data_IF_792711016135
#
_entry.id   IF_792711016135
#
_cell.length_a   1.000
_cell.length_b   1.000
_cell.length_c   1.000
_cell.angle_alpha   90.00
_cell.angle_beta   90.00
_cell.angle_gamma   90.00
#
_symmetry.space_group_name_H-M   'P 1'
#
loop_
_entity.id
_entity.type
_entity.pdbx_description
1 polymer ?
#
# COMPACT_ATOMS: atom_id res chain seq x y z
N UNK A 1 -15.11 43.16 8.82
CA UNK A 1 -15.61 41.91 9.79
C UNK A 1 -16.23 40.58 9.29
N UNK A 2 -17.18 40.76 8.65
CA UNK A 2 -17.77 39.77 7.94
C UNK A 2 -16.86 39.13 6.63
N UNK A 3 -16.11 39.22 5.93
CA UNK A 3 -15.14 38.45 5.17
C UNK A 3 -14.08 37.56 6.03
N UNK A 4 -13.86 38.31 6.81
CA UNK A 4 -12.87 37.51 7.72
C UNK A 4 -13.51 36.33 8.28
N UNK A 5 -14.86 36.60 9.20
CA UNK A 5 -15.73 35.15 9.50
C UNK A 5 -16.27 34.15 8.50
N UNK A 6 -16.24 34.90 7.15
CA UNK A 6 -16.73 33.75 6.17
C UNK A 6 -15.34 32.98 6.09
N UNK A 7 -13.73 33.69 5.92
CA UNK A 7 -12.49 32.83 5.35
C UNK A 7 -12.11 32.04 6.75
N UNK A 8 -12.18 32.34 8.09
CA UNK A 8 -12.41 31.30 9.01
C UNK A 8 -13.36 30.14 8.68
N UNK A 9 -14.61 30.09 8.47
CA UNK A 9 -15.28 28.90 8.25
C UNK A 9 -15.24 28.21 7.02
N UNK A 10 -14.62 28.56 5.67
CA UNK A 10 -14.31 27.74 5.05
C UNK A 10 -12.93 27.46 5.30
N UNK A 11 -11.59 28.00 6.02
CA UNK A 11 -10.44 27.78 6.23
C UNK A 11 -10.99 26.23 7.19
N UNK A 12 -11.42 26.71 8.02
CA UNK A 12 -11.99 25.31 9.14
C UNK A 12 -12.66 23.92 8.95
N UNK A 13 -13.87 24.05 7.27
CA UNK A 13 -14.18 23.00 7.19
C UNK A 13 -12.93 22.25 5.89
N UNK A 14 -11.64 22.92 5.66
CA UNK A 14 -10.90 22.34 4.68
C UNK A 14 -9.52 22.31 5.50
N UNK A 15 -9.59 22.71 6.70
CA UNK A 15 -8.12 22.95 7.28
C UNK A 15 -7.43 21.25 7.60
N UNK A 16 -8.39 20.72 7.77
CA UNK A 16 -7.76 19.38 7.57
C UNK A 16 -7.52 18.23 6.67
N UNK A 17 -8.22 18.94 5.52
CA UNK A 17 -8.61 18.25 4.07
C UNK A 17 -7.01 18.85 3.26
N UNK A 18 -6.89 19.71 3.28
CA UNK A 18 -5.81 20.36 1.93
C UNK A 18 -4.53 20.61 2.75
N UNK A 19 -3.55 19.55 2.22
CA UNK A 19 -2.34 19.68 3.13
C UNK A 19 -1.71 20.79 2.58
N UNK A 20 -1.69 21.81 1.93
CA UNK A 20 -0.77 22.63 1.35
C UNK A 20 -1.49 24.21 2.51
N UNK A 21 -2.50 24.12 2.72
CA UNK A 21 -3.47 25.43 3.66
C UNK A 21 -2.34 24.65 5.22
N UNK A 22 -2.58 23.78 5.53
CA UNK A 22 -2.07 23.25 6.66
C UNK A 22 -0.69 23.53 6.87
N UNK A 23 -0.02 23.00 5.76
CA UNK A 23 1.61 23.51 5.71
C UNK A 23 1.87 25.27 5.78
N UNK A 24 0.97 25.69 5.12
CA UNK A 24 1.10 27.09 4.97
C UNK A 24 0.83 27.98 6.56
N UNK A 25 -0.36 27.36 6.89
CA UNK A 25 -0.80 28.15 8.60
C UNK A 25 0.52 27.38 9.50
N UNK A 26 1.04 26.58 9.60
CA UNK A 26 1.82 25.82 10.73
C UNK A 26 2.95 27.00 10.59
N UNK A 27 3.46 27.52 9.25
CA UNK A 27 4.59 28.49 9.38
C UNK A 27 4.00 29.99 9.53
N UNK A 28 2.88 30.01 8.95
CA UNK A 28 2.35 31.29 9.70
C UNK A 28 2.26 31.37 11.06
N UNK A 29 1.81 30.33 11.99
CA UNK A 29 2.02 29.79 13.23
C UNK A 29 3.56 30.31 13.58
N UNK A 30 4.09 30.13 13.01
CA UNK A 30 5.55 30.02 13.71
C UNK A 30 6.20 31.31 13.75
N UNK A 31 5.68 32.58 13.40
CA UNK A 31 5.32 33.96 13.37
C UNK A 31 5.28 33.97 15.24
N UNK A 32 4.51 33.58 16.05
CA UNK A 32 4.65 33.84 17.29
C UNK A 32 5.84 33.94 17.83
N UNK A 33 6.98 32.77 17.34
CA UNK A 33 7.75 32.82 17.69
C UNK A 33 8.99 34.30 16.92
N UNK A 34 8.57 35.36 16.87
CA UNK A 34 9.40 36.49 16.32
C UNK A 34 10.31 36.27 15.49
N UNK A 35 11.86 36.43 15.88
CA UNK A 35 13.60 36.62 15.43
C UNK A 35 13.49 34.99 14.83
N UNK A 36 12.93 33.81 15.93
CA UNK A 36 13.57 32.61 15.63
C UNK A 36 12.56 32.12 14.32
N UNK A 37 11.41 32.93 13.96
CA UNK A 37 10.73 32.14 12.50
C UNK A 37 11.33 31.63 11.38
N UNK A 38 12.35 32.15 11.04
CA UNK A 38 12.77 31.59 10.06
C UNK A 38 13.67 30.45 10.44
N UNK A 39 14.44 30.21 11.45
CA UNK A 39 15.28 28.83 11.65
C UNK A 39 14.28 28.14 12.12
N UNK A 40 12.95 28.27 12.57
CA UNK A 40 12.16 27.18 12.56
C UNK A 40 11.27 27.05 11.47
N UNK A 41 11.07 27.58 10.99
CA UNK A 41 10.47 27.47 9.16
C UNK A 41 11.67 26.48 8.74
N UNK A 42 12.92 26.66 8.18
CA UNK A 42 13.94 26.35 7.69
C UNK A 42 13.96 24.71 8.12
N UNK A 43 14.27 24.56 9.65
CA UNK A 43 14.10 23.21 10.40
C UNK A 43 13.14 22.17 9.93
N UNK A 44 11.68 22.69 10.23
CA UNK A 44 10.53 22.25 9.15
C UNK A 44 10.44 21.96 7.94
N UNK A 45 11.38 23.14 7.31
CA UNK A 45 10.91 22.13 5.96
C UNK A 45 12.33 21.38 5.62
N UNK A 46 13.19 21.18 5.87
CA UNK A 46 13.98 20.41 6.06
C UNK A 46 13.93 19.11 6.61
N UNK A 47 13.26 19.02 7.46
CA UNK A 47 12.57 17.35 8.30
C UNK A 47 11.76 16.76 7.27
N UNK A 48 10.52 18.11 7.06
CA UNK A 48 9.76 17.44 6.02
C UNK A 48 10.41 17.00 4.44
N UNK A 49 11.38 17.57 3.83
CA UNK A 49 12.52 17.14 2.68
C UNK A 49 13.08 15.89 3.04
N UNK A 50 13.59 15.68 4.03
CA UNK A 50 14.15 14.53 4.61
C UNK A 50 12.95 13.36 5.07
N UNK A 51 12.06 13.40 5.39
CA UNK A 51 10.82 12.80 5.04
C UNK A 51 10.47 11.94 4.40
N UNK A 52 10.11 13.27 3.01
CA UNK A 52 10.11 12.60 1.75
C UNK A 52 10.81 11.75 1.34
N UNK A 53 11.84 12.17 1.15
CA UNK A 53 13.05 11.68 0.34
C UNK A 53 12.99 10.37 0.81
N UNK A 54 13.13 9.62 1.98
CA UNK A 54 13.35 8.67 2.27
C UNK A 54 12.15 7.62 2.25
N UNK A 55 10.80 8.35 2.00
CA UNK A 55 9.83 7.63 1.54
C UNK A 55 9.72 7.46 -0.06
N UNK A 56 10.18 8.18 -0.91
CA UNK A 56 10.76 8.21 -1.79
C UNK A 56 11.68 7.04 -2.43
N UNK A 57 12.42 6.82 -1.88
CA UNK A 57 13.92 5.80 -1.97
C UNK A 57 12.72 4.85 -1.86
N UNK A 58 12.42 4.29 -0.51
CA UNK A 58 11.53 3.05 -0.60
C UNK A 58 10.67 2.80 -1.47
N UNK A 59 9.73 3.98 -1.80
CA UNK A 59 9.30 3.39 -3.32
C UNK A 59 9.70 3.10 -4.37
N UNK A 60 10.56 3.35 -4.81
CA UNK A 60 11.34 3.04 -5.56
C UNK A 60 12.14 1.87 -5.78
N UNK A 61 12.32 1.57 -4.51
CA UNK A 61 13.37 0.29 -3.96
C UNK A 61 11.85 -0.70 -4.35
N UNK A 62 10.94 -0.68 -4.33
CA UNK A 62 10.11 -1.46 -4.21
C UNK A 62 9.78 -1.67 -5.79
N UNK A 63 9.44 -0.70 -5.84
CA UNK A 63 9.18 -0.99 -7.69
C UNK A 63 10.36 -1.61 -8.15
N UNK A 64 11.39 -0.87 -8.22
CA UNK A 64 12.88 -1.78 -8.77
C UNK A 64 12.75 -2.57 -8.78
N UNK A 65 12.81 -3.58 -6.91
CA UNK A 65 12.97 -4.91 -6.57
C UNK A 65 11.64 -5.84 -7.72
N UNK A 66 10.74 -5.50 -7.71
CA UNK A 66 9.50 -6.25 -8.75
C UNK A 66 10.08 -6.16 -9.79
N UNK A 67 10.36 -5.15 -10.50
CA UNK A 67 10.67 -5.29 -12.21
C UNK A 67 12.12 -6.27 -11.90
N UNK A 68 12.74 -6.48 -11.47
CA UNK A 68 14.09 -7.54 -11.26
C UNK A 68 13.53 -8.51 -10.47
N UNK A 69 12.73 -8.87 -9.53
CA UNK A 69 11.70 -10.02 -9.45
C UNK A 69 11.49 -10.69 -10.93
N UNK A 70 10.59 -9.80 -11.49
CA UNK A 70 10.17 -10.47 -12.79
C UNK A 70 10.53 -10.71 -13.89
N UNK A 71 12.28 -10.80 -14.47
CA UNK A 71 13.30 -10.67 -14.84
C UNK A 71 14.68 -11.08 -14.48
N UNK A 72 15.07 -12.80 -13.94
CA UNK A 72 16.13 -12.93 -13.43
C UNK A 72 17.06 -12.71 -13.85
N UNK A 73 16.98 -11.90 -15.69
CA UNK A 73 18.16 -11.55 -16.48
C UNK A 73 18.73 -10.31 -16.00
N UNK A 74 18.11 -9.47 -15.45
CA UNK A 74 18.37 -8.51 -14.75
C UNK A 74 18.69 -7.68 -13.08
N UNK A 75 19.24 -9.14 -13.01
CA UNK A 75 19.56 -9.07 -11.31
C UNK A 75 21.26 -9.14 -11.58
N UNK A 76 21.69 -8.98 -12.61
CA UNK A 76 23.00 -8.75 -12.69
C UNK A 76 23.57 -7.14 -12.37
N UNK A 77 24.94 -6.97 -11.63
CA UNK A 77 24.80 -5.87 -10.90
C UNK A 77 24.92 -4.45 -12.30
N UNK A 78 25.40 -5.04 -13.87
CA UNK A 78 24.92 -3.77 -13.95
C UNK A 78 24.07 -3.60 -14.91
N UNK A 79 23.33 -5.07 -14.83
CA UNK A 79 21.62 -4.63 -15.62
C UNK A 79 20.84 -3.75 -14.55
N UNK A 80 21.03 -4.27 -13.13
CA UNK A 80 20.40 -3.48 -12.13
C UNK A 80 20.46 -2.07 -11.69
N UNK A 81 21.48 -1.70 -11.98
CA UNK A 81 22.11 -0.31 -11.80
C UNK A 81 20.88 0.50 -13.05
N UNK A 82 20.86 -0.16 -14.55
CA UNK A 82 20.19 0.54 -15.54
C UNK A 82 18.70 0.77 -15.36
N UNK A 83 17.89 -0.40 -14.52
CA UNK A 83 16.44 -0.32 -14.25
C UNK A 83 16.60 0.45 -13.41
N UNK A 84 17.39 0.84 -12.53
CA UNK A 84 17.29 1.92 -11.52
C UNK A 84 17.36 3.33 -12.20
N UNK A 85 18.31 3.47 -13.02
CA UNK A 85 18.23 4.87 -13.93
C UNK A 85 16.51 5.05 -14.69
N UNK A 86 16.16 3.92 -15.27
CA UNK A 86 15.17 4.20 -15.97
C UNK A 86 13.91 4.76 -15.02
N UNK A 87 13.87 3.32 -14.45
CA UNK A 87 12.62 3.85 -13.02
C UNK A 87 12.55 5.30 -12.65
N UNK A 88 14.26 5.82 -12.41
CA UNK A 88 13.83 7.05 -11.62
C UNK A 88 13.57 8.12 -13.02
N UNK A 89 14.03 7.85 -13.95
CA UNK A 89 13.83 8.84 -15.37
C UNK A 89 12.43 9.32 -16.15
N UNK A 90 11.83 7.83 -15.56
CA UNK A 90 10.31 8.04 -15.90
C UNK A 90 9.64 8.55 -14.66
N UNK A 91 10.21 8.40 -13.33
CA UNK A 91 9.49 9.49 -12.43
C UNK A 91 9.72 10.40 -12.58
N UNK A 92 10.80 10.80 -12.73
CA UNK A 92 11.15 12.43 -12.84
C UNK A 92 10.80 13.13 -14.09
N UNK A 93 9.97 12.38 -15.25
CA UNK A 93 9.37 12.65 -16.56
C UNK A 93 8.04 13.15 -15.86
N UNK A 94 7.47 12.29 -15.17
CA UNK A 94 6.07 11.82 -14.77
C UNK A 94 6.23 13.20 -13.75
N UNK A 95 6.59 13.48 -12.60
CA UNK A 95 6.90 14.86 -11.95
C UNK A 95 7.57 16.46 -12.44
N UNK A 96 7.61 16.16 -14.06
CA UNK A 96 7.67 17.55 -14.70
C UNK A 96 5.78 17.70 -15.00
N UNK A 97 5.38 16.89 -15.50
CA UNK A 97 4.25 17.24 -15.72
C UNK A 97 3.63 17.83 -14.52
N UNK A 98 3.44 17.80 -13.24
CA UNK A 98 3.12 17.98 -11.83
C UNK A 98 2.99 19.47 -11.77
N UNK A 99 4.76 19.82 -12.58
CA UNK A 99 4.95 21.45 -12.48
C UNK A 99 4.05 22.09 -12.85
N UNK A 100 3.14 22.32 -14.15
CA UNK A 100 2.39 22.54 -14.58
C UNK A 100 1.16 23.68 -13.79
N UNK A 101 0.47 24.63 -14.02
CA UNK A 101 -0.30 25.89 -13.49
C UNK A 101 -1.34 24.85 -12.90
N UNK A 102 -1.72 23.65 -13.23
CA UNK A 102 -2.72 23.01 -12.43
C UNK A 102 -2.87 21.86 -12.41
N UNK A 103 -1.54 21.57 -12.04
CA UNK A 103 -0.63 20.57 -11.83
C UNK A 103 -1.11 20.46 -9.95
N UNK A 104 -1.30 21.12 -9.31
CA UNK A 104 -1.84 21.24 -8.05
C UNK A 104 -3.09 20.42 -7.48
N UNK A 105 -3.90 20.86 -8.19
CA UNK A 105 -5.26 20.05 -8.28
C UNK A 105 -5.38 18.92 -8.71
N UNK A 106 -4.46 18.64 -9.81
CA UNK A 106 -4.28 17.30 -10.02
C UNK A 106 -3.81 16.36 -9.24
N UNK A 107 -2.68 17.13 -8.65
CA UNK A 107 -1.98 16.22 -7.48
C UNK A 107 -2.92 15.94 -5.98
N UNK A 108 -3.85 16.52 -5.75
CA UNK A 108 -4.64 16.64 -4.49
C UNK A 108 -6.02 16.12 -5.16
N UNK A 109 -6.23 15.50 -6.44
CA UNK A 109 -7.10 14.37 -7.08
C UNK A 109 -7.01 12.99 -6.75
N UNK A 110 -5.82 13.25 -7.38
CA UNK A 110 -5.38 11.88 -7.22
C UNK A 110 -4.94 11.14 -5.78
N UNK A 111 -4.23 12.25 -5.28
CA UNK A 111 -3.56 11.52 -3.60
C UNK A 111 -5.49 11.35 -3.34
N UNK A 112 -6.23 12.08 -3.10
CA UNK A 112 -7.36 11.80 -2.50
C UNK A 112 -8.72 11.00 -3.35
N UNK A 113 -8.53 11.09 -4.31
CA UNK A 113 -9.39 9.62 -4.90
C UNK A 113 -8.86 8.21 -5.29
N UNK A 114 -7.94 8.83 -6.11
CA UNK A 114 -7.36 7.59 -7.22
C UNK A 114 -6.43 6.60 -6.20
N UNK A 115 -5.13 7.10 -5.11
CA UNK A 115 -4.77 6.20 -4.45
C UNK A 115 -5.72 5.53 -3.32
N UNK A 116 -6.40 6.78 -3.05
CA UNK A 116 -6.88 5.71 -1.56
C UNK A 116 -8.18 4.81 -2.33
N UNK A 117 -8.30 5.08 -3.38
CA UNK A 117 -9.87 4.11 -4.05
C UNK A 117 -8.74 2.62 -4.09
N UNK A 118 -7.27 2.80 -4.94
CA UNK A 118 -7.15 1.94 -5.94
C UNK A 118 -6.29 1.19 -4.44
N UNK A 119 -5.53 1.83 -3.32
CA UNK A 119 -5.29 1.09 -2.37
C UNK A 119 -5.90 0.31 -1.40
N UNK A 120 -7.70 0.34 -1.34
CA UNK A 120 -8.07 0.02 -0.86
C UNK A 120 -8.67 -1.29 -1.40
N UNK A 121 -8.74 -1.18 -3.18
CA UNK A 121 -9.31 -2.22 -3.49
C UNK A 121 -8.07 -3.77 -3.65
N UNK A 122 -6.98 -2.96 -3.77
CA UNK A 122 -5.66 -3.64 -3.81
C UNK A 122 -5.42 -4.27 -2.45
N UNK A 123 -6.21 -4.35 -1.54
CA UNK A 123 -5.72 -4.82 0.16
C UNK A 123 -6.94 -5.53 -0.01
N UNK A 124 -7.93 -5.51 -0.30
CA UNK A 124 -9.10 -6.17 -0.31
C UNK A 124 -9.17 -7.25 -1.19
N UNK A 125 -8.21 -6.73 -2.42
CA UNK A 125 -7.96 -8.65 -3.20
C UNK A 125 -6.90 -9.75 -2.53
N UNK A 126 -5.89 -8.92 -1.99
CA UNK A 126 -5.10 -9.05 -1.77
C UNK A 126 -5.19 -9.77 -0.43
N UNK A 127 -6.44 -9.58 0.58
CA UNK A 127 -6.79 -10.16 1.44
C UNK A 127 -7.54 -11.33 1.43
N UNK A 128 -8.75 -11.28 -0.16
CA UNK A 128 -9.20 -11.97 -0.39
C UNK A 128 -8.48 -13.16 -1.36
N UNK A 129 -7.32 -12.78 -1.61
CA UNK A 129 -6.44 -14.10 -2.29
C UNK A 129 -6.01 -14.83 -0.95
N UNK A 130 -5.44 -14.09 0.09
CA UNK A 130 -4.71 -14.95 1.21
C UNK A 130 -6.01 -15.40 1.80
N UNK A 131 -7.36 -15.29 1.87
CA UNK A 131 -8.14 -15.59 2.89
C UNK A 131 -8.61 -16.67 2.40
N UNK A 132 -9.03 -16.72 0.98
CA UNK A 132 -9.87 -17.77 0.41
C UNK A 132 -9.02 -18.72 -0.13
N UNK A 133 -8.04 -18.58 -1.07
CA UNK A 133 -6.76 -19.60 -1.23
C UNK A 133 -5.96 -19.64 -0.87
N UNK A 134 -5.37 -18.90 -0.27
CA UNK A 134 -4.13 -19.72 0.26
C UNK A 134 -4.16 -19.67 2.25
N UNK A 135 -4.76 -19.40 2.68
CA UNK A 135 -5.93 -19.30 4.13
C UNK A 135 -4.40 -18.94 5.04
N UNK A 136 -5.21 -17.71 5.78
CA UNK A 136 -4.92 -17.39 7.44
C UNK A 136 -4.03 -17.70 7.89
N UNK A 137 -4.67 -19.00 8.31
CA UNK A 137 -3.88 -20.20 9.33
C UNK A 137 -2.96 -20.50 8.87
N UNK A 138 -2.31 -20.95 7.66
CA UNK A 138 -1.47 -21.42 6.85
C UNK A 138 -0.32 -19.77 6.95
N UNK A 139 -0.47 -18.70 6.01
CA UNK A 139 0.33 -17.83 6.26
C UNK A 139 0.91 -17.23 7.63
N UNK A 140 -0.05 -17.60 8.50
CA UNK A 140 0.59 -17.55 9.95
C UNK A 140 1.40 -18.55 10.42
N UNK A 141 1.61 -19.53 9.75
CA UNK A 141 2.20 -20.77 10.52
C UNK A 141 3.55 -20.60 9.79
N UNK A 142 3.39 -19.98 8.66
CA UNK A 142 4.25 -20.15 7.58
C UNK A 142 5.96 -18.90 8.00
N UNK A 143 4.81 -17.87 8.60
CA UNK A 143 5.31 -16.63 8.65
C UNK A 143 6.27 -16.85 9.84
N UNK A 144 5.03 -17.72 10.73
CA UNK A 144 5.63 -18.37 12.91
C UNK A 144 7.33 -18.69 12.20
N UNK A 145 7.52 -19.40 11.75
CA UNK A 145 8.60 -20.01 11.11
C UNK A 145 9.58 -19.66 10.58
N UNK A 146 9.33 -18.63 9.74
CA UNK A 146 10.64 -17.82 9.35
C UNK A 146 11.12 -16.59 10.02
N UNK A 147 10.15 -16.30 11.36
CA UNK A 147 10.75 -15.59 12.50
C UNK A 147 11.29 -16.09 13.35
N UNK A 148 11.93 -17.61 13.17
CA UNK A 148 12.16 -18.32 13.96
C UNK A 148 13.80 -18.21 14.72
N UNK A 149 14.72 -17.01 14.16
CA UNK A 149 15.54 -16.54 14.69
C UNK A 149 15.07 -15.46 15.87
N UNK A 150 14.22 -15.29 16.57
CA UNK A 150 13.34 -14.78 17.59
C UNK A 150 13.15 -15.64 18.83
N UNK A 151 13.34 -17.21 19.04
CA UNK A 151 13.31 -18.25 19.62
C UNK A 151 13.40 -18.21 21.24
N UNK A 152 14.60 -17.12 20.84
CA UNK A 152 15.21 -17.27 22.41
C UNK A 152 14.95 -16.69 23.58
N UNK A 153 13.76 -15.64 23.79
CA UNK A 153 13.13 -14.86 24.49
C UNK A 153 11.36 -15.13 24.98
N UNK A 154 10.85 -15.96 24.55
CA UNK A 154 9.53 -15.60 25.11
C UNK A 154 8.89 -17.23 25.65
N UNK A 155 8.08 -17.07 26.80
CA UNK A 155 7.09 -17.93 27.03
C UNK A 155 6.01 -18.36 26.71
N UNK A 156 6.18 -20.21 26.61
CA UNK A 156 5.22 -20.79 25.91
C UNK A 156 3.78 -20.10 25.53
N UNK A 157 3.23 -19.62 27.20
CA UNK A 157 1.85 -18.95 27.10
C UNK A 157 2.11 -17.84 26.39
N UNK A 158 2.72 -16.51 26.64
CA UNK A 158 3.01 -15.31 25.73
C UNK A 158 2.69 -15.56 24.21
N UNK A 159 3.70 -16.80 23.57
CA UNK A 159 3.59 -16.85 22.06
C UNK A 159 2.42 -17.08 22.19
N UNK A 160 1.13 -17.85 22.42
CA UNK A 160 0.20 -18.62 22.09
C UNK A 160 -1.16 -16.80 21.77
N UNK A 161 -0.85 -15.95 23.01
CA UNK A 161 -1.86 -14.94 23.25
C UNK A 161 -1.95 -14.05 21.72
N UNK A 162 -0.15 -14.03 21.29
CA UNK A 162 0.58 -12.96 20.78
C UNK A 162 -0.39 -13.99 19.33
N UNK A 163 0.18 -15.15 18.84
CA UNK A 163 -0.63 -15.28 17.60
C UNK A 163 -1.73 -15.86 17.93
N UNK A 164 -2.83 -15.95 18.59
CA UNK A 164 -4.05 -15.51 18.83
C UNK A 164 -4.51 -14.49 18.19
N UNK A 165 -4.34 -13.06 18.74
CA UNK A 165 -4.30 -12.09 18.73
C UNK A 165 -3.97 -11.83 17.49
N UNK A 166 -3.31 -12.05 16.75
CA UNK A 166 -2.33 -11.89 15.09
C UNK A 166 -3.64 -12.87 14.26
N UNK A 167 -4.19 -13.87 14.82
CA UNK A 167 -5.07 -14.21 13.36
C UNK A 167 -6.63 -13.56 13.66
N UNK A 168 -6.77 -13.45 14.97
CA UNK A 168 -8.04 -12.36 14.99
C UNK A 168 -8.06 -11.33 14.36
N UNK A 169 -6.88 -10.15 14.31
CA UNK A 169 -6.84 -9.02 13.63
C UNK A 169 -6.97 -9.57 11.64
N UNK A 170 -5.90 -10.34 11.48
CA UNK A 170 -6.08 -10.90 10.19
C UNK A 170 -7.22 -11.33 9.40
N UNK A 171 -7.79 -12.33 10.28
CA UNK A 171 -8.83 -12.98 9.63
C UNK A 171 -10.07 -12.16 9.48
N UNK A 172 -10.51 -11.10 11.01
CA UNK A 172 -11.73 -10.57 11.07
C UNK A 172 -11.43 -8.77 11.00
N UNK A 173 -10.56 -8.38 12.00
CA UNK A 173 -10.56 -6.84 11.98
C UNK A 173 -9.92 -6.31 11.04
N UNK A 174 -8.81 -6.74 10.31
CA UNK A 174 -8.10 -5.93 8.98
C UNK A 174 -9.18 -6.18 8.05
N UNK A 175 -10.23 -7.18 7.66
CA UNK A 175 -10.97 -6.98 6.83
C UNK A 175 -12.67 -6.27 6.68
N UNK A 176 -12.48 -6.58 7.96
CA UNK A 176 -13.71 -5.56 8.31
C UNK A 176 -13.70 -4.29 8.35
N UNK A 177 -12.23 -3.75 9.37
CA UNK A 177 -11.97 -2.39 8.37
C UNK A 177 -11.66 -1.89 7.02
N UNK A 178 -11.28 -2.61 6.59
CA UNK A 178 -11.32 -2.02 5.29
C UNK A 178 -12.59 -1.90 4.26
N UNK A 179 -13.37 -2.86 4.60
CA UNK A 179 -14.66 -2.98 4.19
C UNK A 179 -15.48 -1.33 4.55
N UNK A 180 -15.80 -1.29 6.17
CA UNK A 180 -15.81 -0.33 6.24
C UNK A 180 -15.40 0.74 5.70
N UNK A 181 -13.73 1.04 5.39
CA UNK A 181 -13.43 2.28 4.77
C UNK A 181 -13.98 2.29 3.21
N UNK A 182 -13.76 1.31 3.06
CA UNK A 182 -14.64 1.41 1.58
C UNK A 182 -15.93 2.13 1.27
N UNK A 183 -17.04 1.40 2.39
CA UNK A 183 -18.26 2.06 2.34
C UNK A 183 -18.33 3.33 2.53
N UNK A 184 -17.67 3.95 3.71
CA UNK A 184 -17.16 5.57 3.87
C UNK A 184 -16.83 6.39 2.93
N UNK A 185 -16.09 6.04 2.23
CA UNK A 185 -15.41 6.47 1.25
C UNK A 185 -16.37 6.66 -0.19
N UNK A 186 -17.31 5.55 -0.48
CA UNK A 186 -18.06 5.25 -1.53
C UNK A 186 -18.99 6.07 -1.03
N UNK A 187 -19.70 6.02 0.21
CA UNK A 187 -20.73 6.97 0.74
C UNK A 187 -20.45 8.81 0.61
N UNK A 188 -19.10 8.92 1.02
CA UNK A 188 -18.83 10.11 0.73
C UNK A 188 -18.25 10.79 -0.53
N UNK A 189 -17.79 10.06 -1.69
CA UNK A 189 -17.93 10.37 -3.13
C UNK A 189 -19.45 10.57 -3.41
N UNK A 190 -20.57 9.85 -3.31
CA UNK A 190 -21.60 9.60 -4.18
C UNK A 190 -22.36 10.82 -3.79
N UNK A 191 -21.79 11.35 -2.23
CA UNK A 191 -22.77 12.83 -1.59
C UNK A 191 -21.82 14.04 -2.37
N UNK A 192 -20.30 13.84 -2.93
CA UNK A 192 -20.05 15.03 -3.60
C UNK A 192 -19.87 14.82 -5.14
N UNK A 193 -20.65 13.99 -5.57
CA UNK A 193 -20.91 13.04 -7.03
C UNK A 193 -20.97 14.16 -8.36
N UNK A 194 -21.24 15.26 -7.81
CA UNK A 194 -21.17 16.37 -8.82
C UNK A 194 -20.54 17.58 -9.24
N UNK A 195 -19.51 17.06 -8.63
CA UNK A 195 -17.69 17.96 -9.09
C UNK A 195 -16.79 17.75 -8.80
N UNK A 196 -16.18 16.81 -8.51
CA UNK A 196 -15.28 16.05 -7.81
C UNK A 196 -14.05 15.01 -8.59
N UNK A 197 -15.07 14.43 -8.82
CA UNK A 197 -14.38 12.97 -9.86
C UNK A 197 -14.33 13.26 -11.44
N UNK A 198 -12.79 13.76 -11.94
CA UNK A 198 -13.09 13.87 -13.49
C UNK A 198 -12.88 12.20 -14.36
N UNK A 199 -13.19 12.47 -15.14
CA UNK A 199 -13.03 11.15 -16.26
C UNK A 199 -11.52 10.87 -15.95
N UNK A 200 -10.72 11.72 -16.01
CA UNK A 200 -8.86 11.16 -16.07
C UNK A 200 -8.73 10.30 -14.84
N UNK A 201 -9.25 10.73 -13.63
CA UNK A 201 -9.48 10.14 -12.30
C UNK A 201 -9.99 8.39 -12.37
N UNK A 202 -11.33 8.43 -12.96
CA UNK A 202 -11.46 6.71 -13.23
C UNK A 202 -11.10 6.56 -14.46
N UNK A 203 -10.25 6.89 -15.60
CA UNK A 203 -9.04 6.25 -16.31
C UNK A 203 -7.80 5.86 -15.53
N UNK A 204 -7.30 6.32 -14.80
CA UNK A 204 -6.42 6.06 -13.63
C UNK A 204 -6.82 5.09 -12.86
N UNK A 205 -7.45 5.28 -12.37
CA UNK A 205 -8.06 4.00 -11.39
C UNK A 205 -8.38 2.34 -12.10
N UNK A 206 -9.09 2.72 -13.25
CA UNK A 206 -9.24 1.46 -14.08
C UNK A 206 -8.09 1.29 -14.85
N UNK A 207 -6.73 1.88 -14.84
CA UNK A 207 -5.38 1.45 -15.66
C UNK A 207 -5.14 0.66 -14.64
N UNK A 208 -4.79 1.18 -13.49
CA UNK A 208 -4.27 0.71 -12.22
C UNK A 208 -4.58 -0.47 -11.63
N UNK A 209 -5.99 -0.83 -11.62
CA UNK A 209 -6.64 -2.07 -11.52
C UNK A 209 -6.61 -3.11 -12.62
N UNK A 210 -6.51 -2.69 -13.83
CA UNK A 210 -6.64 -3.68 -14.68
C UNK A 210 -5.92 -4.54 -15.06
N UNK A 211 -4.24 -4.81 -14.37
CA UNK A 211 -3.33 -5.57 -14.39
C UNK A 211 -3.97 -6.76 -13.70
N UNK A 212 -5.07 -6.80 -12.97
CA UNK A 212 -5.74 -8.04 -11.95
C UNK A 212 -6.32 -9.01 -12.85
N UNK A 213 -7.49 -8.31 -13.48
CA UNK A 213 -8.58 -9.14 -14.14
C UNK A 213 -7.84 -9.19 -15.42
N UNK A 214 -6.89 -8.60 -15.94
CA UNK A 214 -6.45 -9.02 -17.12
C UNK A 214 -5.35 -10.12 -17.63
N UNK A 215 -4.62 -9.80 -16.24
CA UNK A 215 -3.30 -11.27 -16.07
C UNK A 215 -4.52 -12.56 -15.69
N UNK A 216 -5.01 -12.64 -14.97
CA UNK A 216 -5.85 -13.64 -14.27
C UNK A 216 -6.88 -14.31 -15.70
N UNK A 217 -7.38 -13.62 -16.85
CA UNK A 217 -8.03 -13.61 -17.51
C UNK A 217 -6.88 -14.09 -18.44
N UNK A 218 -5.67 -13.78 -18.86
CA UNK A 218 -4.80 -14.14 -19.68
C UNK A 218 -4.01 -15.46 -18.91
N UNK A 219 -4.05 -15.82 -17.93
CA UNK A 219 -3.84 -17.53 -17.13
C UNK A 219 -4.61 -18.01 -17.71
N UNK A 220 -6.17 -17.83 -16.79
CA UNK A 220 -7.14 -18.72 -17.60
C UNK A 220 -7.05 -19.49 -19.27
N UNK A 221 -7.07 -18.38 -20.45
CA UNK A 221 -6.81 -18.62 -21.60
C UNK A 221 -5.83 -19.36 -21.52
N UNK A 222 -4.38 -19.14 -21.17
CA UNK A 222 -3.11 -20.20 -20.96
C UNK A 222 -3.03 -21.43 -21.05
N UNK A 223 -3.83 -21.74 -19.49
CA UNK A 223 -4.53 -23.10 -19.33
C UNK A 223 -5.16 -23.65 -19.75
N UNK A 224 -6.51 -23.19 -20.75
CA UNK A 224 -7.30 -23.18 -22.03
C UNK A 224 -7.01 -24.00 -22.80
N UNK A 225 -5.98 -23.16 -23.22
CA UNK A 225 -5.19 -23.51 -24.60
C UNK A 225 -4.28 -24.80 -24.24
N UNK A 226 -3.63 -24.96 -23.69
CA UNK A 226 -2.56 -26.05 -23.14
C UNK A 226 -3.48 -27.45 -22.64
N UNK A 227 -4.54 -27.35 -22.74
CA UNK A 227 -5.58 -28.23 -21.90
C UNK A 227 -5.47 -29.14 -20.91
N UNK A 228 -4.78 -27.87 -20.25
CA UNK A 228 -5.14 -28.27 -18.54
C UNK A 228 -6.11 -28.06 -17.91
N UNK A 229 -6.28 -28.56 -16.85
CA UNK A 229 -7.23 -27.74 -15.19
C UNK A 229 -7.16 -26.91 -15.12
N UNK A 230 -8.13 -26.14 -14.81
CA UNK A 230 -8.17 -24.38 -14.16
C UNK A 230 -7.23 -24.62 -12.66
N UNK A 231 -7.83 -25.87 -12.17
CA UNK A 231 -7.30 -26.05 -10.29
C UNK A 231 -5.97 -25.72 -10.22
N UNK A 232 -4.82 -26.05 -11.01
CA UNK A 232 -3.68 -25.79 -10.61
C UNK A 232 -3.05 -24.19 -10.51
N UNK A 233 -4.05 -23.46 -11.26
CA UNK A 233 -4.41 -21.85 -10.58
C UNK A 233 -4.23 -21.37 -9.35
N UNK A 234 -5.32 -22.12 -9.08
CA UNK A 234 -5.56 -21.81 -7.77
C UNK A 234 -4.75 -22.67 -6.41
N UNK A 235 -4.36 -23.58 -6.52
CA UNK A 235 -3.17 -24.43 -6.07
C UNK A 235 -2.50 -23.69 -5.54
N UNK A 236 -2.39 -23.54 -4.41
CA UNK A 236 -1.22 -23.50 -3.29
C UNK A 236 0.24 -23.36 -3.85
N UNK A 237 1.06 -22.63 -4.47
CA UNK A 237 2.42 -22.55 -4.59
C UNK A 237 3.34 -22.47 -3.58
N UNK A 238 3.97 -22.93 -2.70
CA UNK A 238 4.89 -22.84 -1.46
C UNK A 238 6.18 -22.12 -2.19
N UNK A 239 6.37 -21.61 -3.18
CA UNK A 239 7.45 -20.95 -3.03
C UNK A 239 7.18 -19.63 -3.19
N UNK A 240 5.74 -18.99 -3.24
CA UNK A 240 5.74 -17.91 -2.97
C UNK A 240 5.99 -17.17 -1.61
N UNK A 241 4.91 -17.91 -1.02
CA UNK A 241 5.07 -17.61 0.50
C UNK A 241 4.97 -18.50 1.42
N UNK A 242 5.67 -19.95 1.10
CA UNK A 242 5.96 -20.67 2.30
C UNK A 242 7.90 -20.67 2.59
N UNK A 243 8.43 -21.25 3.59
CA UNK A 243 9.78 -21.43 3.92
C UNK A 243 10.67 -21.86 2.83
N UNK A 244 11.58 -21.19 2.10
CA UNK A 244 12.57 -21.46 1.14
C UNK A 244 12.79 -22.47 1.55
N UNK A 245 13.61 -23.41 2.50
CA UNK A 245 14.09 -24.33 2.86
C UNK A 245 12.81 -25.75 3.02
N UNK A 246 13.21 -26.61 2.23
CA UNK A 246 12.05 -27.78 2.46
C UNK A 246 11.93 -28.98 3.97
N UNK A 247 13.24 -28.28 4.71
CA UNK A 247 12.99 -28.85 6.22
C UNK A 247 11.94 -27.98 6.77
N UNK A 248 11.83 -26.42 6.59
CA UNK A 248 11.02 -25.59 7.29
C UNK A 248 9.20 -25.65 6.70
N UNK A 249 9.60 -26.49 5.48
CA UNK A 249 8.15 -26.47 4.62
C UNK A 249 7.43 -27.69 5.96
N UNK A 250 7.86 -28.70 5.56
CA UNK A 250 7.45 -29.56 6.77
C UNK A 250 7.06 -29.67 8.09
N UNK A 251 7.96 -28.61 8.73
CA UNK A 251 7.31 -28.17 9.91
C UNK A 251 6.50 -27.21 10.40
N UNK A 252 6.62 -26.43 9.00
CA UNK A 252 5.16 -25.49 8.68
C UNK A 252 3.97 -26.26 8.80
N UNK A 253 3.90 -27.27 8.03
CA UNK A 253 3.12 -28.24 7.70
C UNK A 253 2.61 -28.78 9.23
N UNK A 254 3.43 -29.36 9.98
CA UNK A 254 3.47 -29.43 11.10
C UNK A 254 2.81 -28.70 12.04
N UNK A 255 3.03 -27.71 12.27
CA UNK A 255 2.75 -26.44 13.16
C UNK A 255 1.16 -25.95 12.97
N UNK A 256 0.68 -25.99 11.38
CA UNK A 256 -0.60 -25.60 11.12
C UNK A 256 -1.52 -27.08 11.35
N UNK A 257 -1.08 -28.42 11.40
CA UNK A 257 -2.00 -29.05 11.75
C UNK A 257 -2.10 -29.34 13.00
N UNK A 258 -1.26 -28.63 14.15
CA UNK A 258 -0.93 -28.93 15.52
C UNK A 258 -2.63 -27.48 15.75
N UNK A 259 -2.57 -26.08 14.76
CA UNK A 259 -3.21 -25.27 15.01
C UNK A 259 -4.61 -25.78 14.98
N UNK A 260 -4.89 -26.77 13.87
CA UNK A 260 -6.14 -27.44 13.39
C UNK A 260 -6.62 -28.34 14.38
N UNK A 261 -5.79 -29.02 15.72
CA UNK A 261 -6.20 -29.52 16.85
C UNK A 261 -6.99 -28.34 17.97
N UNK A 262 -6.20 -27.58 17.69
CA UNK A 262 -6.84 -26.52 19.02
C UNK A 262 -7.48 -25.53 18.90
N UNK A 263 -8.41 -25.41 17.97
CA UNK A 263 -9.70 -24.87 17.28
C UNK A 263 -10.71 -25.99 16.64
#
# INVERSE_FOLDING_TARGET
MLMFCCLVEIRNKHFYFDSFLMVTSFIDALYIFGGYHFVLAYAYILLISLTNLCSKILRFQIAISAIIEMNVSLADQSSSIIVVVIVVAIAFIGELFFISKNGHFRCVSILRSVISITSIIVVISELFVIGVFYGFRIIFSNMSLMMVNVEDIESKKGRLIVNSVILVLWTAVIPLVTIFTLMTITAYFNKMLHSELDIYDVLLICSILSPIPVLLLYRIEEQYRTGCSITPLFKRNPDLWGPRLRSNRNEADKAERMIRKWW
#
